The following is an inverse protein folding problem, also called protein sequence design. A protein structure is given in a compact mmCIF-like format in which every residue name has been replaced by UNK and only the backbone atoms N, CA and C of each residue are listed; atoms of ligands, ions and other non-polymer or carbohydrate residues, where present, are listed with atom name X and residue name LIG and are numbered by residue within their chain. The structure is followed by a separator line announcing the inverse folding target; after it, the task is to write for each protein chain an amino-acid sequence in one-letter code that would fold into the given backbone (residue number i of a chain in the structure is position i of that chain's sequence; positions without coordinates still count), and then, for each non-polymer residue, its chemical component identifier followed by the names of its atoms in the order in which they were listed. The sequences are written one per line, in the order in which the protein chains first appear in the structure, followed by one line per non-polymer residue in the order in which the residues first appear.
data_IF_109000270078
#
_entry.id   IF_109000270078
#
_cell.length_a   1.000
_cell.length_b   1.000
_cell.length_c   1.000
_cell.angle_alpha   90.00
_cell.angle_beta   90.00
_cell.angle_gamma   90.00
#
_symmetry.space_group_name_H-M   'P 1'
#
loop_
_entity.id
_entity.type
_entity.pdbx_description
1 polymer ?
#
# COMPACT_ATOMS: atom_id res chain seq x y z
N UNK A 1 -29.24 -0.69 23.42
CA UNK A 1 -27.96 -0.62 22.27
C UNK A 1 -28.44 -2.22 20.97
N UNK A 2 -27.90 -1.63 20.01
CA UNK A 2 -27.87 -2.59 18.82
C UNK A 2 -27.52 -3.62 18.71
N UNK A 3 -28.07 -4.38 19.06
CA UNK A 3 -27.29 -6.08 18.68
C UNK A 3 -27.07 -6.60 17.46
N UNK A 4 -25.83 -6.37 16.93
CA UNK A 4 -25.15 -6.91 15.85
C UNK A 4 -25.46 -8.13 15.47
N UNK A 5 -26.06 -9.05 14.60
CA UNK A 5 -26.50 -10.54 14.66
C UNK A 5 -25.34 -10.96 14.78
N UNK A 6 -25.28 -11.70 15.21
CA UNK A 6 -24.38 -13.08 14.96
C UNK A 6 -23.90 -13.61 14.13
N UNK A 7 -22.73 -12.88 13.12
CA UNK A 7 -22.58 -14.21 12.03
C UNK A 7 -22.52 -15.76 11.81
N UNK A 8 -23.88 -15.84 11.42
CA UNK A 8 -23.65 -17.16 10.77
C UNK A 8 -22.77 -17.99 9.65
N UNK A 9 -21.91 -18.57 10.02
CA UNK A 9 -21.07 -19.70 9.02
C UNK A 9 -22.14 -20.01 7.52
N UNK A 10 -22.05 -19.53 6.42
CA UNK A 10 -22.77 -20.25 5.48
C UNK A 10 -22.66 -21.18 5.13
N UNK A 11 -23.27 -22.49 5.47
CA UNK A 11 -22.30 -24.42 5.12
C UNK A 11 -22.43 -23.93 4.01
N UNK A 12 -23.54 -23.00 3.05
CA UNK A 12 -24.32 -23.36 2.19
C UNK A 12 -22.85 -24.21 0.64
N UNK A 13 -23.11 -25.45 0.25
CA UNK A 13 -21.45 -25.72 -0.86
C UNK A 13 -21.76 -24.56 -2.37
N UNK A 14 -23.40 -24.17 -2.05
CA UNK A 14 -23.50 -23.70 -3.57
C UNK A 14 -23.34 -22.02 -2.94
N UNK A 15 -22.04 -20.89 -3.20
CA UNK A 15 -21.82 -19.93 -3.51
C UNK A 15 -23.31 -19.03 -4.54
N UNK A 16 -23.60 -18.44 -3.56
CA UNK A 16 -24.73 -17.53 -4.75
C UNK A 16 -23.95 -16.91 -5.57
N UNK A 17 -24.70 -16.75 -7.64
CA UNK A 17 -23.92 -16.48 -8.06
C UNK A 17 -23.70 -14.79 -8.18
N UNK A 18 -23.87 -13.98 -7.34
CA UNK A 18 -24.44 -12.69 -7.10
C UNK A 18 -24.13 -12.33 -5.86
N UNK A 19 -23.83 -11.08 -5.28
CA UNK A 19 -23.68 -10.65 -4.28
C UNK A 19 -23.96 -9.28 -4.46
N UNK A 20 -24.96 -8.67 -4.01
CA UNK A 20 -25.27 -7.55 -3.64
C UNK A 20 -24.53 -6.45 -2.87
N UNK A 21 -23.62 -5.86 -2.59
CA UNK A 21 -22.65 -4.98 -1.88
C UNK A 21 -23.67 -4.11 -1.04
N UNK A 22 -24.36 -3.65 0.21
CA UNK A 22 -25.14 -2.58 0.42
C UNK A 22 -24.26 -1.08 0.32
N UNK A 23 -24.78 -0.06 0.10
CA UNK A 23 -24.53 1.43 -0.14
C UNK A 23 -23.62 1.87 1.57
N UNK A 24 -22.63 1.54 1.30
CA UNK A 24 -21.46 1.64 1.93
C UNK A 24 -21.42 3.55 2.59
N UNK A 25 -20.93 4.07 1.38
CA UNK A 25 -20.83 5.48 0.99
C UNK A 25 -22.14 6.03 1.87
N UNK A 26 -23.37 5.71 1.80
CA UNK A 26 -24.83 6.42 2.23
C UNK A 26 -24.92 6.52 3.71
N UNK A 27 -24.24 5.20 4.42
CA UNK A 27 -23.79 4.49 5.66
C UNK A 27 -23.12 5.48 6.49
N UNK A 28 -21.44 5.62 5.93
CA UNK A 28 -20.46 6.02 6.46
C UNK A 28 -20.28 7.62 6.33
N UNK A 29 -21.03 8.07 5.09
CA UNK A 29 -21.08 9.49 4.71
C UNK A 29 -21.83 10.34 6.30
N UNK A 30 -22.87 9.60 6.82
CA UNK A 30 -23.62 9.87 7.89
C UNK A 30 -22.66 10.42 8.93
N UNK A 31 -21.77 9.60 9.27
CA UNK A 31 -20.37 10.23 10.35
C UNK A 31 -19.72 10.18 10.35
N UNK A 32 -19.02 10.16 9.20
CA UNK A 32 -17.39 10.97 8.39
C UNK A 32 -17.77 11.56 7.14
N UNK A 33 -17.66 13.12 7.77
CA UNK A 33 -17.40 13.95 6.51
C UNK A 33 -16.51 13.35 5.34
N UNK A 34 -17.11 13.84 4.64
CA UNK A 34 -15.88 13.92 2.84
C UNK A 34 -15.37 15.16 3.12
N UNK A 35 -14.06 15.07 3.34
CA UNK A 35 -13.17 16.19 3.47
C UNK A 35 -12.23 15.87 1.81
N UNK A 36 -11.49 16.64 1.09
CA UNK A 36 -10.65 16.83 -0.05
C UNK A 36 -9.77 17.59 0.25
N UNK A 37 -8.47 17.67 0.12
CA UNK A 37 -7.23 18.58 -0.17
C UNK A 37 -7.42 19.15 -1.46
N UNK A 38 -6.86 20.82 -0.88
CA UNK A 38 -6.97 21.81 -2.62
C UNK A 38 -5.84 21.32 -3.12
N UNK A 39 -4.79 20.71 -2.74
CA UNK A 39 -3.82 20.64 -3.62
C UNK A 39 -3.72 19.60 -4.41
N UNK A 40 -4.46 18.56 -4.44
CA UNK A 40 -4.54 16.78 -4.90
C UNK A 40 -4.27 16.94 -6.41
N UNK A 41 -5.11 17.95 -7.64
CA UNK A 41 -4.29 17.86 -8.86
C UNK A 41 -2.73 18.46 -8.90
N UNK A 42 -2.41 19.38 -8.37
CA UNK A 42 -1.04 19.38 -8.19
C UNK A 42 0.05 18.43 -7.52
N UNK A 43 -0.51 17.97 -6.70
CA UNK A 43 0.08 16.89 -5.87
C UNK A 43 -0.16 15.63 -6.76
N UNK A 44 -1.04 15.32 -7.49
CA UNK A 44 -1.22 14.11 -8.02
C UNK A 44 -0.02 13.98 -9.25
N UNK A 45 -0.37 15.26 -10.52
CA UNK A 45 0.63 15.41 -11.67
C UNK A 45 2.04 15.28 -11.21
N UNK A 46 2.18 16.02 -10.02
CA UNK A 46 3.53 15.78 -10.16
C UNK A 46 4.50 14.36 -9.68
N UNK A 47 3.62 14.01 -8.74
CA UNK A 47 3.80 12.52 -8.32
C UNK A 47 3.55 11.84 -9.06
N UNK A 48 2.86 11.42 -9.92
CA UNK A 48 2.51 10.44 -11.22
C UNK A 48 3.48 11.10 -11.81
N UNK A 49 4.52 12.17 -12.29
CA UNK A 49 5.13 12.58 -13.67
C UNK A 49 6.19 12.27 -13.15
N UNK A 50 6.89 12.06 -11.54
CA UNK A 50 8.20 11.73 -10.89
C UNK A 50 7.83 10.15 -11.14
N UNK A 51 6.86 9.24 -10.54
CA UNK A 51 6.90 7.81 -10.41
C UNK A 51 6.93 7.10 -12.21
N UNK A 52 6.27 7.79 -12.82
CA UNK A 52 6.66 7.44 -14.20
C UNK A 52 7.86 7.57 -14.80
N UNK A 53 8.93 8.22 -14.74
CA UNK A 53 10.06 8.57 -14.97
C UNK A 53 10.98 7.22 -14.71
N UNK A 54 10.29 6.29 -13.70
CA UNK A 54 11.03 5.28 -13.22
C UNK A 54 10.55 3.94 -14.17
N UNK A 55 9.59 4.06 -14.97
CA UNK A 55 9.04 3.50 -15.91
C UNK A 55 8.81 2.09 -15.37
N UNK A 56 8.02 1.67 -14.35
CA UNK A 56 8.09 0.87 -13.31
C UNK A 56 6.64 -0.37 -14.32
N UNK A 57 5.51 0.48 -15.12
CA UNK A 57 4.62 -0.19 -15.57
C UNK A 57 4.65 0.83 -17.28
N UNK A 58 4.52 0.02 -18.16
CA UNK A 58 4.27 0.19 -19.37
C UNK A 58 3.29 0.05 -20.51
N UNK A 59 3.19 0.49 -21.49
CA UNK A 59 1.83 0.22 -22.13
C UNK A 59 0.72 0.85 -21.51
N UNK A 60 -0.40 -0.51 -21.79
CA UNK A 60 -1.74 -0.68 -21.55
C UNK A 60 -1.31 -0.73 -19.59
N UNK A 61 -0.87 -1.49 -18.90
CA UNK A 61 -0.42 -1.63 -17.80
C UNK A 61 -0.46 -0.40 -16.98
N UNK A 62 0.87 0.44 -17.70
CA UNK A 62 0.65 2.05 -17.22
C UNK A 62 -0.53 2.73 -17.21
N UNK A 63 -1.31 2.73 -18.38
CA UNK A 63 -2.46 3.39 -18.67
C UNK A 63 -3.67 2.98 -17.74
N UNK A 64 -3.80 1.12 -17.31
CA UNK A 64 -4.87 0.74 -16.70
C UNK A 64 -4.35 1.42 -14.65
N UNK A 65 -3.07 1.40 -14.49
CA UNK A 65 -2.44 1.66 -13.33
C UNK A 65 -2.50 3.36 -12.72
N UNK A 66 -2.53 4.21 -13.59
CA UNK A 66 -2.88 5.67 -13.58
C UNK A 66 -4.56 6.28 -13.77
N UNK A 67 -5.23 5.26 -14.32
CA UNK A 67 -6.61 5.25 -14.06
C UNK A 67 -6.88 4.89 -12.65
N UNK A 68 -7.04 4.17 -11.96
CA UNK A 68 -7.12 4.04 -10.71
C UNK A 68 -7.37 4.89 -9.79
N UNK A 69 -6.45 6.42 -10.07
CA UNK A 69 -6.97 7.71 -9.78
C UNK A 69 -6.49 7.54 -8.05
N UNK A 70 -5.21 7.05 -8.12
CA UNK A 70 -4.63 7.37 -6.47
C UNK A 70 -4.06 8.29 -6.00
N UNK A 71 -4.32 9.45 -6.68
CA UNK A 71 -3.88 10.77 -6.40
C UNK A 71 -5.59 11.75 -5.51
N UNK A 72 -6.11 11.08 -6.29
CA UNK A 72 -7.60 11.20 -5.42
C UNK A 72 -7.79 10.59 -3.93
N UNK A 73 -7.43 8.81 -4.17
CA UNK A 73 -7.21 8.50 -3.00
C UNK A 73 -6.86 8.68 -2.01
N UNK A 74 -5.68 9.16 -2.21
CA UNK A 74 -4.42 9.98 -1.07
C UNK A 74 -4.85 11.12 -0.64
N UNK A 75 -5.35 12.26 -1.63
CA UNK A 75 -5.79 13.46 -1.33
C UNK A 75 -6.99 13.45 -0.42
N UNK A 76 -8.03 12.18 -0.59
CA UNK A 76 -9.32 12.12 0.45
C UNK A 76 -8.65 11.30 1.78
N UNK A 77 -7.70 10.44 1.93
CA UNK A 77 -7.18 9.88 3.54
C UNK A 77 -5.90 11.38 3.62
N UNK A 78 -5.44 12.20 2.92
CA UNK A 78 -4.53 12.94 3.97
C UNK A 78 -5.31 14.60 3.22
N UNK A 79 -6.30 14.85 3.83
CA UNK A 79 -7.18 16.06 3.31
C UNK A 79 -6.73 17.04 3.84
N UNK A 80 -5.67 17.45 4.98
CA UNK A 80 -5.67 18.35 5.59
C UNK A 80 -3.36 18.70 5.82
N UNK A 81 -3.36 17.85 4.80
CA UNK A 81 -1.45 17.84 4.72
C UNK A 81 -1.49 18.66 3.67
N UNK A 82 -0.33 19.35 3.88
CA UNK A 82 0.34 20.54 3.02
C UNK A 82 0.91 19.91 1.51
N UNK A 83 0.95 20.84 0.60
CA UNK A 83 1.38 20.18 -0.64
C UNK A 83 2.61 19.32 -0.43
N UNK A 84 3.64 19.96 -0.16
CA UNK A 84 4.88 18.57 0.12
C UNK A 84 4.75 17.17 0.33
N UNK A 85 3.79 17.23 1.82
CA UNK A 85 3.14 16.45 2.54
C UNK A 85 2.35 15.49 1.64
N UNK A 86 1.67 16.07 0.93
CA UNK A 86 0.55 15.27 0.07
C UNK A 86 1.07 14.27 -0.81
N UNK A 87 2.08 14.98 -1.90
CA UNK A 87 2.78 14.81 -2.73
C UNK A 87 3.06 13.79 -2.16
N UNK A 88 4.16 13.59 -1.06
CA UNK A 88 4.98 12.49 -1.00
C UNK A 88 4.40 10.93 -0.38
N UNK A 89 2.91 11.14 0.06
CA UNK A 89 2.02 10.35 0.19
C UNK A 89 1.67 9.71 -0.64
N UNK A 90 1.67 10.26 -2.19
CA UNK A 90 0.64 9.59 -3.29
C UNK A 90 1.87 9.21 -3.84
N UNK A 91 3.05 9.18 -3.94
CA UNK A 91 4.27 8.48 -4.10
C UNK A 91 4.57 7.26 -3.61
N UNK A 92 4.15 7.22 -2.14
CA UNK A 92 4.52 6.00 -0.85
C UNK A 92 2.92 5.37 -1.80
N UNK A 93 1.78 5.75 -2.15
CA UNK A 93 0.73 4.80 -1.68
C UNK A 93 0.96 4.02 -3.63
N UNK A 94 1.62 4.91 -4.63
CA UNK A 94 2.31 4.16 -6.37
C UNK A 94 3.15 2.86 -5.81
N UNK A 95 3.90 3.41 -5.42
CA UNK A 95 4.84 2.48 -4.57
C UNK A 95 4.07 1.10 -3.76
N UNK A 96 3.78 1.16 -3.24
CA UNK A 96 2.42 0.27 -1.84
C UNK A 96 2.14 -0.56 -3.22
N UNK A 97 1.12 -0.21 -4.04
CA UNK A 97 0.13 -0.67 -5.16
C UNK A 97 1.15 -1.42 -6.32
N UNK A 98 2.53 -0.25 -6.54
CA UNK A 98 3.37 -1.05 -7.65
C UNK A 98 4.23 -2.72 -7.02
N UNK A 99 4.08 -2.13 -5.69
CA UNK A 99 4.76 -3.59 -4.88
C UNK A 99 3.99 -4.84 -4.77
N UNK A 100 2.90 -4.63 -4.43
CA UNK A 100 1.71 -5.28 -4.14
C UNK A 100 1.25 -5.73 -5.72
N UNK A 101 1.64 -5.03 -6.70
CA UNK A 101 0.91 -6.09 -8.46
C UNK A 101 2.15 -6.73 -8.69
N UNK A 102 3.49 -6.94 -8.17
CA UNK A 102 4.46 -7.60 -8.81
C UNK A 102 4.70 -8.61 -7.44
N UNK A 103 3.82 -8.62 -6.51
CA UNK A 103 3.88 -9.74 -5.87
C UNK A 103 2.49 -11.00 -6.69
N UNK A 104 1.99 -9.89 -6.41
CA UNK A 104 0.05 -10.89 -6.82
C UNK A 104 0.11 -10.89 -8.41
N UNK A 105 0.85 -10.38 -9.46
CA UNK A 105 0.43 -10.59 -11.06
C UNK A 105 1.91 -10.77 -11.70
N UNK A 106 2.97 -10.54 -10.81
CA UNK A 106 4.12 -10.14 -11.71
C UNK A 106 5.66 -10.98 -11.08
N UNK A 107 6.43 -10.40 -11.13
CA UNK A 107 7.87 -10.82 -11.05
C UNK A 107 8.72 -10.92 -9.32
N UNK A 108 7.67 -11.11 -8.44
CA UNK A 108 7.76 -11.80 -7.61
C UNK A 108 7.15 -12.77 -7.13
N UNK A 109 6.64 -13.75 -7.71
CA UNK A 109 6.06 -14.92 -7.85
C UNK A 109 6.67 -15.62 -6.94
N UNK A 110 8.11 -15.63 -7.18
CA UNK A 110 9.32 -16.95 -6.17
C UNK A 110 9.64 -16.29 -5.09
N UNK A 111 9.82 -17.61 -4.03
CA UNK A 111 10.06 -17.02 -2.69
C UNK A 111 11.48 -16.51 -2.97
N UNK A 112 12.40 -16.66 -3.71
CA UNK A 112 13.92 -16.32 -4.01
C UNK A 112 13.74 -14.78 -4.67
N UNK A 113 12.89 -14.55 -5.23
CA UNK A 113 12.39 -13.02 -6.05
C UNK A 113 12.17 -12.22 -4.95
N UNK A 114 11.19 -12.89 -4.08
CA UNK A 114 10.59 -11.78 -3.06
C UNK A 114 11.76 -11.41 -2.02
N UNK A 115 12.38 -12.58 -1.33
CA UNK A 115 13.82 -11.98 -0.33
C UNK A 115 14.57 -11.43 -0.99
N UNK A 116 14.89 -11.66 -1.84
CA UNK A 116 15.75 -10.27 -2.95
C UNK A 116 14.96 -9.05 -3.03
N UNK A 117 13.64 -8.69 -3.08
CA UNK A 117 13.11 -7.45 -2.97
C UNK A 117 12.89 -7.12 -2.09
N UNK A 118 12.70 -7.94 -0.73
CA UNK A 118 12.48 -7.16 0.84
C UNK A 118 13.87 -6.94 1.02
N UNK A 119 14.95 -7.61 0.92
CA UNK A 119 16.72 -7.16 1.00
C UNK A 119 16.67 -5.45 0.67
N UNK A 120 16.61 -5.70 -0.67
CA UNK A 120 17.01 -4.22 -1.56
C UNK A 120 15.69 -3.11 -0.84
N UNK A 121 14.52 -3.50 -0.77
CA UNK A 121 13.92 -2.33 -0.31
C UNK A 121 14.27 -2.06 1.21
N UNK A 122 14.59 -3.20 2.05
CA UNK A 122 14.85 -2.74 3.65
C UNK A 122 16.22 -2.10 3.84
N UNK A 123 17.01 -2.67 2.57
CA UNK A 123 18.51 -1.84 2.32
C UNK A 123 18.46 -0.12 2.23
N UNK A 124 18.08 0.19 1.26
CA UNK A 124 17.45 1.47 0.41
C UNK A 124 16.97 2.56 2.16
N UNK A 125 16.44 2.38 2.76
CA UNK A 125 16.08 2.31 4.25
C UNK A 125 16.65 2.13 5.66
N UNK A 126 17.52 1.56 5.20
CA UNK A 126 18.28 1.45 6.59
C UNK A 126 19.82 2.14 6.53
N UNK A 127 20.34 1.93 5.36
CA UNK A 127 21.64 2.71 4.84
C UNK A 127 21.27 3.58 3.77
N UNK A 128 21.23 5.39 4.45
CA UNK A 128 21.06 6.28 3.68
C UNK A 128 22.07 6.46 2.63
N UNK A 129 23.32 6.01 2.54
CA UNK A 129 24.44 6.28 1.51
C UNK A 129 24.08 5.18 0.07
N UNK A 130 23.29 4.31 0.70
CA UNK A 130 23.40 3.45 -0.87
C UNK A 130 22.31 4.38 -2.37
N UNK A 131 23.48 4.31 -3.23
CA UNK A 131 22.50 4.86 -4.22
C UNK A 131 21.37 4.01 -4.78
N UNK A 132 20.91 5.13 -5.93
CA UNK A 132 19.87 4.35 -5.74
C UNK A 132 19.49 3.15 -6.78
N UNK A 133 18.65 2.01 -6.12
CA UNK A 133 18.82 0.75 -6.95
C UNK A 133 18.37 0.28 -8.06
N UNK A 134 19.06 -0.47 -8.97
CA UNK A 134 18.45 -0.99 -10.29
C UNK A 134 16.83 -1.58 -10.07
N UNK A 135 16.87 -1.79 -8.71
CA UNK A 135 14.91 -2.27 -8.51
C UNK A 135 14.13 -1.10 -8.09
N UNK A 136 13.73 -0.62 -9.78
CA UNK A 136 12.91 0.39 -9.50
C UNK A 136 12.16 1.24 -8.63
N UNK A 137 10.97 -0.33 -8.19
CA UNK A 137 10.18 -0.15 -6.56
C UNK A 137 11.09 0.56 -5.83
N UNK A 138 12.40 -0.37 -5.43
CA UNK A 138 12.90 -0.03 -4.34
C UNK A 138 13.31 1.32 -5.03
N UNK A 139 13.72 2.21 -5.66
CA UNK A 139 14.27 3.60 -5.77
C UNK A 139 12.86 4.62 -5.76
N UNK A 140 12.19 4.44 -6.14
CA UNK A 140 10.75 5.46 -5.52
C UNK A 140 10.60 4.97 -3.75
N UNK A 141 10.60 4.46 -3.33
CA UNK A 141 10.49 4.21 -1.73
C UNK A 141 12.11 5.15 -1.45
N UNK A 142 13.04 4.69 -1.88
CA UNK A 142 14.50 5.46 -1.65
C UNK A 142 14.02 7.30 -1.57
N UNK A 143 13.13 7.18 -2.85
CA UNK A 143 13.12 9.01 -3.24
C UNK A 143 11.32 9.38 -2.19
N UNK A 144 10.92 8.70 -1.67
CA UNK A 144 10.15 9.08 -0.78
C UNK A 144 10.72 9.24 0.83
N UNK A 145 11.37 8.20 0.95
CA UNK A 145 12.26 8.05 2.38
C UNK A 145 12.82 9.32 2.79
N UNK A 146 13.63 9.59 1.53
CA UNK A 146 14.77 10.92 1.65
C UNK A 146 14.01 11.83 1.56
N UNK A 147 12.60 12.07 1.29
CA UNK A 147 11.68 13.11 1.45
C UNK A 147 11.21 13.36 2.70
N UNK A 148 10.91 11.90 2.96
CA UNK A 148 10.56 12.25 5.06
C UNK A 148 11.43 12.64 6.00
N UNK A 149 12.54 12.79 5.12
CA UNK A 149 14.17 12.75 6.29
C UNK A 149 14.13 14.33 6.34
N UNK A 150 14.06 15.11 5.58
CA UNK A 150 13.97 16.27 5.48
C UNK A 150 13.35 17.20 6.40
N UNK A 151 12.25 16.51 6.98
CA UNK A 151 11.26 17.11 8.06
C UNK A 151 10.72 16.26 9.28
N UNK A 152 11.12 15.24 8.79
CA UNK A 152 10.49 14.03 9.94
C UNK A 152 11.69 13.68 10.82
N UNK A 153 10.66 13.50 12.06
CA UNK A 153 11.18 13.58 13.51
C UNK A 153 12.07 11.81 13.51
N UNK A 154 12.81 11.51 14.11
CA UNK A 154 14.04 10.60 14.47
C UNK A 154 12.57 9.40 14.40
N UNK A 155 11.80 9.56 15.82
CA UNK A 155 11.06 8.59 15.59
C UNK A 155 9.79 8.28 15.00
N UNK A 156 9.73 9.12 14.34
CA UNK A 156 8.55 8.82 12.80
C UNK A 156 9.05 8.14 11.73
N UNK A 157 10.47 8.79 11.72
CA UNK A 157 11.37 7.58 10.64
C UNK A 157 11.52 6.24 11.12
N UNK A 158 11.73 5.88 12.20
CA UNK A 158 11.74 4.53 12.61
C UNK A 158 10.76 3.95 12.91
N UNK A 159 9.29 4.68 12.88
CA UNK A 159 8.42 3.90 13.06
C UNK A 159 8.20 3.76 11.40
N UNK A 160 8.48 4.53 10.50
CA UNK A 160 8.53 3.94 9.17
C UNK A 160 9.14 2.96 8.73
N UNK A 161 10.46 2.99 8.84
CA UNK A 161 11.04 1.73 8.72
C UNK A 161 10.41 0.39 9.27
N UNK A 162 10.60 0.14 10.45
CA UNK A 162 9.88 -0.71 11.09
C UNK A 162 8.51 -1.21 10.23
N UNK A 163 7.60 -0.17 10.01
CA UNK A 163 6.29 -0.80 9.45
C UNK A 163 6.47 -1.27 8.03
N UNK A 164 7.64 -0.67 7.67
CA UNK A 164 7.88 -1.42 6.01
C UNK A 164 8.48 -2.53 6.02
N UNK A 165 8.87 -3.33 7.00
CA UNK A 165 9.88 -4.34 7.65
C UNK A 165 8.55 -5.69 7.66
N UNK A 166 7.92 -5.02 8.77
CA UNK A 166 6.72 -5.95 9.04
C UNK A 166 5.98 -6.53 7.67
N UNK A 167 5.32 -5.00 7.33
CA UNK A 167 4.72 -5.14 5.52
C UNK A 167 5.65 -6.09 4.51
N UNK A 168 6.92 -5.81 4.47
CA UNK A 168 7.50 -6.46 3.00
C UNK A 168 7.69 -7.66 3.63
N UNK A 169 7.74 -8.28 5.21
CA UNK A 169 8.70 -9.40 5.72
C UNK A 169 7.26 -10.29 5.83
N UNK A 170 5.46 -9.67 5.74
CA UNK A 170 4.07 -10.24 5.58
C UNK A 170 4.14 -10.83 4.01
N UNK A 171 4.07 -10.25 3.35
CA UNK A 171 3.90 -9.97 2.20
C UNK A 171 4.96 -11.25 1.60
N UNK A 172 6.01 -11.34 1.84
CA UNK A 172 6.71 -12.82 1.46
C UNK A 172 6.02 -14.22 2.02
N UNK A 173 5.53 -13.81 3.73
CA UNK A 173 5.13 -14.54 4.38
C UNK A 173 3.80 -15.29 3.47
N UNK A 174 3.02 -14.85 3.00
CA UNK A 174 2.00 -14.94 2.41
C UNK A 174 2.18 -15.50 1.00
N UNK A 175 3.50 -14.93 -0.03
CA UNK A 175 4.02 -15.95 -0.91
C UNK A 175 4.39 -17.34 -0.57
N UNK A 176 4.88 -17.57 0.35
CA UNK A 176 5.57 -18.88 1.12
C UNK A 176 3.98 -19.68 1.82
N UNK A 177 2.69 -19.40 1.90
CA UNK A 177 1.90 -19.52 2.22
C UNK A 177 1.08 -20.36 1.00
N UNK A 178 0.92 -19.30 -0.35
CA UNK A 178 0.30 -19.44 -1.28
C UNK A 178 1.12 -20.87 -2.23
N UNK A 179 2.85 -20.47 -2.13
CA UNK A 179 3.53 -21.43 -2.76
C UNK A 179 3.39 -23.21 -1.88
N UNK A 180 2.67 -23.46 -0.85
CA UNK A 180 2.72 -24.58 -0.21
C UNK A 180 1.38 -24.53 -0.14
N UNK A 181 0.36 -24.18 -1.07
CA UNK A 181 -1.34 -24.40 -0.78
C UNK A 181 -1.81 -23.94 0.58
N UNK A 182 -1.29 -23.53 1.48
CA UNK A 182 -1.63 -23.11 2.99
C UNK A 182 -2.62 -22.03 2.86
N UNK A 183 -3.71 -22.44 3.36
CA UNK A 183 -5.02 -21.67 3.71
C UNK A 183 -4.69 -21.13 5.24
N UNK A 184 -4.71 -20.05 5.61
CA UNK A 184 -4.56 -19.44 7.02
C UNK A 184 -6.35 -19.86 7.52
N UNK A 185 -6.19 -19.96 9.05
CA UNK A 185 -7.55 -19.54 9.81
C UNK A 185 -7.82 -18.48 9.31
N UNK A 186 -9.16 -18.47 10.13
CA UNK A 186 -9.97 -16.64 10.43
C UNK A 186 -8.91 -15.93 10.89
N UNK A 187 -8.65 -16.18 12.40
CA UNK A 187 -7.88 -15.95 12.97
C UNK A 187 -6.45 -15.36 12.57
N UNK A 188 -5.83 -16.27 11.38
CA UNK A 188 -4.39 -16.00 11.18
C UNK A 188 -4.36 -14.93 10.11
N UNK A 189 -5.75 -15.32 9.22
CA UNK A 189 -5.89 -14.57 8.19
C UNK A 189 -6.45 -12.95 8.84
N UNK A 190 -7.25 -12.58 9.75
CA UNK A 190 -7.01 -11.45 10.88
C UNK A 190 -5.90 -10.68 11.04
N UNK A 191 -5.38 -11.39 11.91
CA UNK A 191 -3.92 -10.89 12.04
C UNK A 191 -2.76 -10.57 11.11
N UNK A 192 -3.19 -11.36 10.12
CA UNK A 192 -1.95 -11.46 8.59
C UNK A 192 -2.64 -10.03 7.80
N UNK A 193 -3.82 -10.11 8.35
CA UNK A 193 -4.16 -8.98 7.20
C UNK A 193 -4.21 -7.35 7.84
N UNK A 194 -4.48 -7.25 8.96
CA UNK A 194 -3.89 -6.31 10.10
C UNK A 194 -2.59 -5.50 10.11
N UNK A 195 -1.55 -6.28 9.50
CA UNK A 195 0.00 -5.91 9.20
C UNK A 195 0.38 -6.07 7.45
N UNK A 196 -0.51 -6.68 6.47
CA UNK A 196 -0.27 -6.86 5.49
C UNK A 196 -0.95 -5.81 4.66
N UNK A 197 -1.91 -4.78 4.91
CA UNK A 197 -2.44 -4.02 4.52
C UNK A 197 -1.60 -2.58 4.31
N UNK A 198 -0.59 -2.61 4.81
CA UNK A 198 0.10 -1.47 4.39
C UNK A 198 0.02 -0.29 5.86
N UNK A 199 -1.26 -0.47 5.80
CA UNK A 199 -1.95 0.82 6.61
C UNK A 199 -1.06 1.01 7.79
N UNK A 200 -0.34 0.29 8.17
CA UNK A 200 0.80 0.54 9.46
C UNK A 200 2.04 1.57 9.02
N UNK A 201 2.58 1.48 7.87
CA UNK A 201 3.19 2.33 7.02
C UNK A 201 2.67 3.78 6.68
N UNK A 202 1.22 3.93 6.71
CA UNK A 202 1.08 5.26 6.59
C UNK A 202 0.38 6.11 8.15
N UNK A 203 0.28 5.66 9.04
CA UNK A 203 -0.09 5.48 9.99
C UNK A 203 0.77 5.36 11.26
N UNK A 204 2.20 5.78 11.42
CA UNK A 204 2.84 5.38 12.91
C UNK A 204 2.06 5.17 13.96
N UNK A 205 2.04 4.26 14.60
CA UNK A 205 1.44 4.28 16.04
C UNK A 205 2.83 5.38 16.97
#
# INVERSE_FOLDING_TARGET
MVQFPQPRLVTSTNLPAQITLPDIPAYTSKVFALKHNPHHLQAAHEAYESFDSYSIHTGSKRQRFFDYDFGLMSALCFADADFPHLRTAIELVLWLFSFDDMIDRGALNSIQAMQHAVNVTMKVLRDPSTPPPRFKVAAVLQSCFNRMRQDGGSGTLQRFIDATDQYTQRSLKQQINKSTERIPTVEEYIQHRREASAMMTALGR
#
